data_IF_859334938387
#
_entry.id   IF_859334938387
#
_cell.length_a   1.000
_cell.length_b   1.000
_cell.length_c   1.000
_cell.angle_alpha   90.00
_cell.angle_beta   90.00
_cell.angle_gamma   90.00
#
_symmetry.space_group_name_H-M   'P 1'
#
loop_
_entity.id
_entity.type
_entity.pdbx_description
1 polymer ?
#
# COMPACT_ATOMS: atom_id res chain seq x y z
N UNK A 1 -7.50 4.07 -4.25
CA UNK A 1 -6.46 4.08 -2.47
C UNK A 1 -5.99 5.07 -2.34
N UNK A 2 -4.87 5.79 -3.03
CA UNK A 2 -3.85 6.28 -2.18
C UNK A 2 -4.50 8.07 -2.74
N UNK A 3 -5.37 8.30 -3.45
CA UNK A 3 -6.33 9.42 -4.03
C UNK A 3 -6.53 10.15 -2.63
N UNK A 4 -7.29 9.25 -1.92
CA UNK A 4 -7.97 9.82 -0.49
C UNK A 4 -6.80 10.36 0.16
N UNK A 5 -5.88 9.77 0.61
CA UNK A 5 -4.43 10.03 1.20
C UNK A 5 -4.20 11.07 1.05
N UNK A 6 -3.54 11.21 -0.65
CA UNK A 6 -3.20 12.89 -1.25
C UNK A 6 -4.32 13.66 -1.07
N UNK A 7 -5.86 13.39 -1.43
CA UNK A 7 -6.80 14.60 -1.03
C UNK A 7 -6.98 15.12 0.30
N UNK A 8 -6.98 13.76 1.46
CA UNK A 8 -7.29 14.64 2.90
C UNK A 8 -5.60 15.44 3.53
N UNK A 9 -4.64 14.89 3.18
CA UNK A 9 -3.20 15.63 3.48
C UNK A 9 -3.07 16.83 3.09
N UNK A 10 -3.79 16.84 1.61
CA UNK A 10 -3.18 18.22 0.87
C UNK A 10 -4.51 19.30 1.94
N UNK A 11 -5.89 18.84 1.83
CA UNK A 11 -6.88 19.90 2.46
C UNK A 11 -6.60 20.13 4.00
N UNK A 12 -6.12 19.07 4.72
CA UNK A 12 -5.65 19.14 5.93
C UNK A 12 -4.48 20.54 6.32
N UNK A 13 -3.31 20.30 5.53
CA UNK A 13 -2.30 20.71 5.67
C UNK A 13 -2.73 22.26 5.23
N UNK A 14 -3.62 22.57 4.10
CA UNK A 14 -3.88 23.57 3.81
C UNK A 14 -5.04 24.70 4.75
N UNK A 15 -6.09 23.86 5.70
CA UNK A 15 -6.65 23.94 6.83
C UNK A 15 -6.01 24.90 8.06
N UNK A 16 -5.32 24.13 8.05
CA UNK A 16 -4.62 24.22 9.20
C UNK A 16 -3.19 25.03 9.32
N UNK A 17 -3.00 25.29 8.05
CA UNK A 17 -1.99 26.70 7.62
C UNK A 17 -0.39 26.00 7.01
N UNK A 18 -0.14 24.61 7.09
CA UNK A 18 0.97 24.02 6.87
C UNK A 18 1.61 23.97 5.39
N UNK A 19 0.57 24.12 4.52
CA UNK A 19 0.53 24.26 3.46
C UNK A 19 -0.46 25.75 2.77
N UNK A 20 0.45 26.64 2.72
CA UNK A 20 0.00 27.85 1.80
C UNK A 20 -0.22 27.83 0.52
N UNK A 21 -1.19 28.68 -0.11
CA UNK A 21 -1.45 28.67 -0.97
C UNK A 21 -0.21 28.84 -2.03
N UNK A 22 -0.56 28.23 -3.08
CA UNK A 22 0.21 27.76 -4.37
C UNK A 22 2.30 27.36 -3.57
N UNK A 23 1.80 26.44 -2.61
CA UNK A 23 3.18 26.51 -1.95
C UNK A 23 3.05 24.93 -2.51
N UNK A 24 4.73 24.51 -2.32
CA UNK A 24 5.36 23.15 -2.65
C UNK A 24 4.72 22.10 -2.32
N UNK A 25 4.96 20.94 -2.29
CA UNK A 25 4.70 19.49 -1.94
C UNK A 25 5.87 18.79 -2.54
N UNK A 26 6.32 18.07 -1.39
CA UNK A 26 7.50 17.14 -1.63
C UNK A 26 7.30 16.06 -1.08
N UNK A 27 7.46 14.47 -1.61
CA UNK A 27 7.40 13.35 -1.21
C UNK A 27 8.26 12.53 -1.65
N UNK A 28 8.63 11.53 -1.07
CA UNK A 28 9.04 10.29 -1.55
C UNK A 28 8.41 8.63 -1.45
N UNK A 29 7.66 8.61 -3.25
CA UNK A 29 6.66 7.34 -3.34
C UNK A 29 7.28 6.80 -4.80
N UNK A 30 7.35 5.79 -4.21
CA UNK A 30 7.73 4.98 -5.98
C UNK A 30 6.26 4.60 -6.65
N UNK A 31 5.11 4.57 -6.30
CA UNK A 31 3.88 3.99 -6.39
C UNK A 31 2.94 4.87 -6.19
N UNK A 32 1.23 4.41 -5.71
CA UNK A 32 0.06 5.19 -5.98
C UNK A 32 -0.10 6.44 -5.12
N UNK A 33 0.69 6.81 -4.23
CA UNK A 33 0.62 7.80 -3.82
C UNK A 33 1.25 9.14 -4.17
N UNK A 34 2.33 9.23 -5.06
CA UNK A 34 2.76 9.89 -6.05
C UNK A 34 2.19 10.53 -6.86
N UNK A 35 1.15 9.42 -7.58
CA UNK A 35 0.33 9.86 -8.37
C UNK A 35 -1.28 10.46 -8.00
N UNK A 36 -1.22 10.19 -6.76
CA UNK A 36 -2.51 11.20 -6.44
C UNK A 36 -2.27 12.33 -5.33
N UNK A 37 -1.04 12.60 -4.92
CA UNK A 37 -0.49 13.96 -5.08
C UNK A 37 -0.35 14.60 -5.67
N UNK A 38 0.35 14.15 -7.16
CA UNK A 38 0.18 14.84 -8.55
C UNK A 38 -0.90 15.19 -8.87
N UNK A 39 -1.86 14.28 -8.89
CA UNK A 39 -3.15 14.41 -9.45
C UNK A 39 -4.20 15.94 -8.49
N UNK A 40 -3.79 15.33 -7.19
CA UNK A 40 -5.20 16.51 -6.33
C UNK A 40 -3.81 17.87 -6.13
N UNK A 41 -2.30 17.74 -5.66
CA UNK A 41 -1.63 19.16 -5.67
C UNK A 41 -1.53 20.14 -6.99
N UNK A 42 -1.36 18.94 -8.40
CA UNK A 42 -1.24 19.77 -9.59
C UNK A 42 -2.55 20.72 -9.88
N UNK A 43 -4.16 19.82 -9.18
CA UNK A 43 -5.29 20.58 -9.44
C UNK A 43 -5.74 21.22 -8.83
N UNK A 44 -4.95 21.46 -7.79
CA UNK A 44 -5.12 22.48 -6.37
C UNK A 44 -4.35 23.68 -6.75
N UNK A 45 -3.21 23.74 -7.78
CA UNK A 45 -2.48 24.47 -8.46
C UNK A 45 -0.77 24.78 -7.29
N UNK A 46 -0.74 23.71 -6.37
CA UNK A 46 0.31 23.27 -5.80
C UNK A 46 1.50 22.89 -6.55
N UNK A 47 3.12 23.32 -6.45
CA UNK A 47 3.90 22.60 -7.07
C UNK A 47 4.33 21.17 -6.53
N UNK A 48 4.39 20.19 -7.14
CA UNK A 48 4.21 19.03 -6.99
C UNK A 48 5.68 18.24 -6.74
N UNK A 49 7.08 17.73 -5.88
CA UNK A 49 8.35 17.27 -6.29
C UNK A 49 7.92 15.74 -5.58
N UNK A 50 8.19 15.02 -6.71
CA UNK A 50 8.13 13.11 -6.43
C UNK A 50 9.63 12.79 -6.12
N UNK A 51 10.07 12.24 -5.21
CA UNK A 51 11.30 11.77 -5.10
C UNK A 51 11.12 10.03 -5.33
N UNK A 52 12.01 9.78 -6.31
CA UNK A 52 11.90 8.35 -7.49
C UNK A 52 13.31 7.55 -6.95
N UNK A 53 13.12 6.05 -7.17
CA UNK A 53 14.37 5.42 -7.31
C UNK A 53 13.95 4.63 -8.58
N UNK A 54 14.89 4.10 -9.16
CA UNK A 54 15.51 3.48 -10.21
C UNK A 54 14.09 2.12 -10.32
N UNK A 55 13.37 1.93 -9.12
CA UNK A 55 12.51 0.33 -9.93
C UNK A 55 10.91 1.08 -10.01
N UNK A 56 11.06 2.46 -9.87
CA UNK A 56 9.54 2.80 -10.33
C UNK A 56 9.17 2.25 -11.78
N UNK A 57 7.92 2.02 -11.76
CA UNK A 57 7.59 1.13 -13.43
C UNK A 57 7.18 2.49 -14.32
N UNK A 58 6.69 1.74 -15.15
CA UNK A 58 6.89 3.17 -16.60
C UNK A 58 6.05 3.89 -16.59
N UNK A 59 4.52 3.17 -16.29
CA UNK A 59 3.44 4.08 -16.57
C UNK A 59 3.10 4.92 -15.49
N UNK A 60 3.47 4.56 -13.97
CA UNK A 60 3.56 5.87 -12.85
C UNK A 60 4.42 6.60 -13.15
N UNK A 61 5.92 6.41 -14.03
CA UNK A 61 7.02 8.05 -14.53
C UNK A 61 5.78 8.40 -15.43
N UNK A 62 5.41 7.60 -16.73
CA UNK A 62 4.82 8.76 -17.53
C UNK A 62 3.30 9.74 -16.91
N UNK A 63 2.50 8.69 -15.95
CA UNK A 63 1.73 9.30 -15.45
C UNK A 63 2.34 10.73 -14.81
N UNK A 64 3.39 10.58 -14.03
CA UNK A 64 3.72 11.65 -12.71
C UNK A 64 4.20 13.05 -13.72
N UNK A 65 5.01 12.21 -14.79
CA UNK A 65 5.65 13.45 -15.93
C UNK A 65 4.25 13.99 -17.05
N UNK A 66 3.77 13.71 -16.99
CA UNK A 66 2.04 13.85 -17.77
C UNK A 66 1.52 15.28 -16.58
N UNK A 67 0.89 14.46 -15.60
CA UNK A 67 0.40 15.47 -14.36
C UNK A 67 1.19 16.85 -14.34
N UNK A 68 2.30 16.76 -14.72
CA UNK A 68 3.56 18.07 -14.23
C UNK A 68 4.04 17.82 -13.22
N UNK A 69 4.06 16.67 -12.54
CA UNK A 69 4.74 16.26 -10.94
C UNK A 69 6.42 16.93 -11.72
N UNK A 70 7.36 17.73 -10.53
CA UNK A 70 8.86 17.24 -10.57
C UNK A 70 9.28 16.10 -10.16
N UNK A 71 9.98 15.61 -11.03
CA UNK A 71 10.74 14.27 -10.79
C UNK A 71 11.77 14.11 -10.38
N UNK A 72 12.20 13.93 -9.06
CA UNK A 72 14.26 13.51 -8.43
C UNK A 72 14.21 12.36 -8.30
N UNK A 73 14.86 11.57 -9.42
CA UNK A 73 15.08 10.45 -10.19
C UNK A 73 16.53 10.61 -8.99
N UNK A 74 16.62 9.63 -7.51
CA UNK A 74 18.11 9.17 -7.04
C UNK A 74 18.73 7.71 -8.04
N UNK A 75 19.97 8.18 -8.00
CA UNK A 75 20.92 7.42 -9.18
C UNK A 75 21.34 6.00 -8.26
N UNK A 76 21.57 6.43 -6.90
CA UNK A 76 22.73 5.26 -6.23
C UNK A 76 22.44 5.29 -4.64
N UNK A 77 22.40 3.76 -4.56
CA UNK A 77 21.51 3.22 -3.75
C UNK A 77 22.50 3.81 -2.45
N UNK A 78 22.30 3.98 -1.02
CA UNK A 78 23.08 3.93 0.43
C UNK A 78 22.75 2.51 0.98
N UNK A 79 23.61 2.87 2.79
CA UNK A 79 23.43 1.54 2.98
C UNK A 79 21.99 0.76 3.76
N UNK A 80 21.43 2.15 3.98
CA UNK A 80 19.88 2.43 3.86
C UNK A 80 18.82 1.73 2.35
N UNK A 81 19.32 1.58 2.09
CA UNK A 81 18.57 1.07 0.75
C UNK A 81 18.39 2.12 -0.24
N UNK A 82 17.30 1.97 -0.93
CA UNK A 82 16.45 3.37 -1.92
C UNK A 82 15.88 4.19 -1.22
N UNK A 83 14.97 3.52 -0.26
CA UNK A 83 14.48 4.25 0.81
C UNK A 83 14.91 5.28 1.68
N UNK A 84 16.33 5.10 2.15
CA UNK A 84 17.29 5.54 2.66
C UNK A 84 17.62 7.03 2.18
N UNK A 85 18.23 6.44 0.68
CA UNK A 85 18.62 7.41 -0.79
C UNK A 85 17.44 8.48 -0.86
N UNK A 86 16.33 8.25 -1.30
CA UNK A 86 15.07 8.84 -1.17
C UNK A 86 14.72 9.37 0.07
N UNK A 87 14.86 9.22 0.99
CA UNK A 87 14.59 9.75 2.43
C UNK A 87 15.76 11.37 2.13
N UNK A 88 17.25 11.16 2.63
CA UNK A 88 18.10 11.84 2.18
C UNK A 88 17.49 13.29 1.25
N UNK A 89 17.09 12.67 -0.13
CA UNK A 89 17.09 13.89 -1.23
C UNK A 89 15.42 14.50 -1.24
N UNK A 90 14.66 14.23 -0.08
CA UNK A 90 13.50 14.51 0.55
C UNK A 90 14.06 15.34 1.77
N UNK A 91 14.90 15.47 2.30
CA UNK A 91 15.41 16.39 3.37
C UNK A 91 16.13 17.26 2.87
N UNK A 92 17.12 17.19 1.63
CA UNK A 92 17.62 18.22 1.45
C UNK A 92 17.09 19.42 0.02
N UNK A 93 15.77 18.49 -0.20
CA UNK A 93 14.75 19.49 -1.38
C UNK A 93 14.05 20.13 -0.25
N UNK A 94 13.57 19.88 1.19
CA UNK A 94 13.21 20.26 2.25
C UNK A 94 14.11 21.29 2.50
N UNK A 95 14.96 21.34 2.87
CA UNK A 95 15.70 22.50 3.15
C UNK A 95 15.90 23.27 1.98
N UNK A 96 16.43 23.39 0.93
CA UNK A 96 16.16 24.07 -0.37
C UNK A 96 14.96 24.74 -0.73
N UNK A 97 13.37 24.34 -0.34
CA UNK A 97 12.54 25.09 -0.27
C UNK A 97 11.90 24.89 1.15
N UNK A 98 12.16 26.30 2.01
CA UNK A 98 11.70 27.10 3.65
C UNK A 98 10.48 26.76 3.13
N UNK A 99 9.43 26.10 4.01
CA UNK A 99 8.05 26.43 3.82
C UNK A 99 7.20 25.51 3.35
N UNK A 100 7.84 24.10 1.94
CA UNK A 100 7.66 23.03 1.57
C UNK A 100 6.91 22.46 2.67
N UNK A 101 5.46 21.82 1.90
CA UNK A 101 4.85 21.09 3.15
C UNK A 101 5.25 19.35 2.82
N UNK A 102 5.46 18.17 3.31
CA UNK A 102 5.60 17.14 3.37
C UNK A 102 4.39 16.26 4.14
N UNK A 103 4.09 15.72 3.53
CA UNK A 103 2.69 14.73 3.75
C UNK A 103 3.50 13.78 4.79
N UNK A 104 4.68 13.11 4.99
CA UNK A 104 4.91 12.32 5.73
C UNK A 104 4.19 11.13 5.69
N UNK A 105 4.05 10.23 4.70
CA UNK A 105 3.00 9.33 4.66
C UNK A 105 3.01 8.11 5.54
N UNK A 106 4.27 7.80 6.18
CA UNK A 106 4.40 6.75 7.66
C UNK A 106 4.59 6.99 8.72
N UNK A 107 4.22 8.62 9.22
CA UNK A 107 3.80 8.86 10.56
C UNK A 107 2.99 9.58 10.34
N UNK A 108 2.06 10.87 9.87
CA UNK A 108 1.50 11.81 9.63
C UNK A 108 -0.01 10.86 10.12
N UNK A 109 -0.92 11.29 11.13
CA UNK A 109 -2.50 10.40 11.34
C UNK A 109 -3.61 11.20 10.18
N UNK A 110 -3.05 11.83 9.06
CA UNK A 110 -3.96 12.29 8.19
C UNK A 110 -4.19 10.88 7.29
N UNK A 111 -2.93 10.25 7.08
CA UNK A 111 -3.18 8.74 6.18
C UNK A 111 -4.06 7.72 7.05
N UNK A 112 -4.12 7.11 7.97
CA UNK A 112 -5.09 6.40 8.06
C UNK A 112 -6.55 7.18 8.64
N UNK A 113 -6.96 8.37 8.76
CA UNK A 113 -8.16 9.40 8.97
C UNK A 113 -8.58 9.94 7.47
N UNK A 114 -7.57 9.43 6.52
CA UNK A 114 -8.14 9.18 5.16
C UNK A 114 -9.44 8.39 4.70
N UNK A 115 -9.03 7.20 5.36
CA UNK A 115 -10.12 6.04 5.18
C UNK A 115 -11.36 5.90 6.60
N UNK A 116 -11.33 6.91 6.88
CA UNK A 116 -12.68 7.19 7.72
C UNK A 116 -13.92 7.30 6.64
N UNK A 117 -13.72 7.76 5.50
CA UNK A 117 -14.84 7.67 4.83
C UNK A 117 -15.14 6.33 3.69
N UNK A 118 -13.91 5.72 3.31
CA UNK A 118 -13.68 4.40 3.10
C UNK A 118 -14.87 3.37 3.60
N UNK A 119 -14.67 3.57 5.36
CA UNK A 119 -15.45 2.78 6.49
C UNK A 119 -16.80 3.30 6.46
N UNK A 120 -17.38 4.84 5.68
CA UNK A 120 -18.53 5.05 5.59
C UNK A 120 -19.05 4.76 4.30
N UNK A 121 -18.67 4.49 3.15
CA UNK A 121 -19.15 3.55 2.10
C UNK A 121 -19.12 2.42 2.09
N UNK A 122 -18.04 1.41 3.38
CA UNK A 122 -19.18 0.21 3.14
C UNK A 122 -20.20 0.10 4.28
N UNK A 123 -20.19 0.49 4.99
CA UNK A 123 -21.25 0.44 5.91
C UNK A 123 -22.61 1.13 5.40
N UNK A 124 -22.60 2.01 4.35
CA UNK A 124 -23.76 2.37 3.88
C UNK A 124 -23.68 1.47 2.55
N UNK A 125 -22.77 0.86 2.02
CA UNK A 125 -23.49 -0.35 1.14
C UNK A 125 -23.62 -1.46 1.45
N UNK A 126 -22.91 -1.93 2.48
CA UNK A 126 -23.07 -3.36 2.74
C UNK A 126 -23.27 -3.63 4.26
N UNK A 127 -23.62 -1.97 5.01
CA UNK A 127 -24.33 -2.47 6.80
C UNK A 127 -23.41 -3.63 7.00
N UNK A 128 -23.40 -4.51 7.05
CA UNK A 128 -22.66 -5.69 8.08
C UNK A 128 -21.50 -6.05 7.71
N UNK A 129 -20.36 -6.34 8.19
CA UNK A 129 -19.26 -7.10 8.06
C UNK A 129 -18.36 -7.62 9.26
N UNK A 130 -18.53 -8.68 8.92
CA UNK A 130 -17.75 -10.08 9.57
C UNK A 130 -16.22 -9.66 10.41
N UNK A 131 -15.82 -9.50 8.78
CA UNK A 131 -14.12 -9.35 8.62
C UNK A 131 -13.67 -8.55 7.53
N UNK A 132 -12.70 -7.79 7.55
CA UNK A 132 -11.82 -6.68 7.18
C UNK A 132 -10.56 -7.30 6.81
N UNK A 133 -10.43 -7.85 5.68
CA UNK A 133 -8.97 -8.17 5.11
C UNK A 133 -8.15 -7.00 4.25
N UNK A 134 -7.02 -6.95 4.81
CA UNK A 134 -6.39 -5.80 3.79
C UNK A 134 -5.27 -5.97 4.11
N UNK A 135 -4.40 -5.67 2.86
CA UNK A 135 -2.82 -5.29 2.62
C UNK A 135 -2.01 -4.42 3.21
N UNK A 136 -0.92 -4.59 4.19
CA UNK A 136 -0.33 -3.75 5.19
C UNK A 136 0.86 -2.99 4.29
N UNK A 137 0.60 -1.95 4.04
CA UNK A 137 1.93 -0.69 3.25
C UNK A 137 2.35 -0.22 4.33
N UNK A 138 2.04 1.17 4.32
CA UNK A 138 1.82 2.30 5.25
C UNK A 138 0.67 2.02 6.17
N UNK A 139 -0.04 0.93 6.52
CA UNK A 139 -1.18 0.55 7.82
C UNK A 139 -2.06 1.49 7.76
N UNK A 140 -2.69 3.17 6.84
CA UNK A 140 -3.33 3.92 6.82
C UNK A 140 -4.66 3.30 6.52
N UNK A 141 -4.39 2.35 5.29
CA UNK A 141 -6.13 1.64 5.37
C UNK A 141 -6.89 1.05 5.71
N UNK A 142 -5.96 -0.52 6.01
CA UNK A 142 -6.20 -1.54 7.20
C UNK A 142 -6.74 -0.47 8.36
N UNK A 143 -6.09 -0.31 8.92
CA UNK A 143 -6.32 0.36 10.54
C UNK A 143 -7.02 1.54 10.83
N UNK A 144 -6.75 2.27 9.54
CA UNK A 144 -7.77 3.73 9.54
C UNK A 144 -9.25 2.86 9.05
N UNK A 145 -9.53 2.56 8.30
CA UNK A 145 -10.78 1.49 8.31
C UNK A 145 -11.24 0.66 9.46
N UNK A 146 -11.10 -0.15 9.70
CA UNK A 146 -10.64 -1.09 10.88
C UNK A 146 -11.27 0.18 12.53
N UNK A 147 -10.20 0.43 13.12
CA UNK A 147 -10.69 1.90 13.67
C UNK A 147 -11.87 2.88 13.70
N UNK A 148 -12.56 2.87 12.55
CA UNK A 148 -13.62 3.97 12.30
C UNK A 148 -14.65 2.55 12.62
N UNK A 149 -15.23 1.40 11.35
CA UNK A 149 -16.03 0.50 11.84
C UNK A 149 -16.01 -0.24 12.42
N UNK A 150 -15.09 -0.95 13.39
CA UNK A 150 -15.03 -1.49 15.18
C UNK A 150 -15.65 -0.18 16.01
N UNK A 151 -16.29 1.24 15.74
CA UNK A 151 -17.35 2.08 16.23
C UNK A 151 -18.73 1.45 16.09
N UNK A 152 -19.24 0.81 15.42
CA UNK A 152 -19.97 0.68 15.02
C UNK A 152 -20.47 -1.63 14.63
N UNK A 153 -19.17 -2.04 14.65
CA UNK A 153 -19.11 -3.52 14.80
C UNK A 153 -17.83 -3.67 15.66
N UNK A 154 -18.54 -3.96 16.86
CA UNK A 154 -17.50 -4.06 17.55
C UNK A 154 -16.84 -5.50 17.77
N UNK A 155 -17.09 -6.65 16.87
CA UNK A 155 -16.70 -7.87 16.91
C UNK A 155 -15.97 -8.35 15.75
N UNK A 156 -15.83 -7.14 14.66
CA UNK A 156 -14.85 -7.27 13.27
C UNK A 156 -13.48 -7.77 13.41
N UNK A 157 -13.25 -8.91 12.45
CA UNK A 157 -11.88 -9.62 12.75
C UNK A 157 -11.38 -8.93 11.73
N UNK A 158 -10.31 -8.46 11.69
CA UNK A 158 -9.47 -7.70 10.99
C UNK A 158 -7.82 -8.68 10.36
N UNK A 159 -7.79 -8.49 9.08
CA UNK A 159 -7.07 -9.81 8.78
C UNK A 159 -6.16 -9.01 8.03
N UNK A 160 -4.97 -8.68 8.84
CA UNK A 160 -3.54 -7.89 7.88
C UNK A 160 -2.98 -9.07 6.73
N UNK A 161 -2.75 -8.14 5.67
CA UNK A 161 -1.64 -8.90 4.49
C UNK A 161 -0.69 -8.61 4.67
N UNK A 162 0.89 -9.07 4.52
CA UNK A 162 2.16 -8.29 4.87
C UNK A 162 2.94 -9.45 3.30
N UNK A 163 3.59 -9.02 3.47
CA UNK A 163 4.83 -9.94 2.67
C UNK A 163 6.05 -10.21 3.05
N UNK A 164 6.49 -11.44 2.69
CA UNK A 164 7.49 -12.80 3.22
C UNK A 164 8.74 -11.17 3.04
N UNK A 165 9.53 -11.46 4.41
CA UNK A 165 10.64 -10.41 4.34
C UNK A 165 10.68 -8.73 4.74
N UNK A 166 8.84 -8.93 5.35
CA UNK A 166 8.55 -7.44 5.28
C UNK A 166 9.26 -6.91 6.84
N UNK A 167 9.10 -5.80 7.58
CA UNK A 167 9.64 -5.80 9.07
C UNK A 167 8.57 -5.41 9.76
N UNK A 168 7.29 -4.88 8.85
CA UNK A 168 5.92 -4.32 9.36
C UNK A 168 5.66 -5.72 11.15
N UNK A 169 5.47 -6.35 10.58
CA UNK A 169 5.09 -7.42 12.12
C UNK A 169 6.68 -8.34 12.52
N UNK A 170 7.49 -7.46 12.66
CA UNK A 170 9.02 -8.24 13.35
C UNK A 170 9.69 -9.12 12.62
N UNK A 171 9.30 -9.30 11.44
CA UNK A 171 10.14 -10.39 10.38
C UNK A 171 11.57 -9.27 10.01
N UNK A 172 12.68 -10.00 10.01
CA UNK A 172 13.67 -9.91 8.89
C UNK A 172 13.76 -8.77 7.74
N UNK A 173 14.27 -7.90 7.73
CA UNK A 173 13.92 -7.38 6.37
C UNK A 173 15.07 -7.81 5.10
N UNK A 174 13.97 -8.37 4.34
CA UNK A 174 14.34 -8.67 2.84
C UNK A 174 14.34 -7.76 1.56
N UNK A 175 15.46 -7.11 1.14
CA UNK A 175 16.02 -6.24 0.63
C UNK A 175 15.42 -5.92 -1.49
N UNK A 176 15.27 -7.46 -1.15
CA UNK A 176 14.95 -7.51 -2.77
C UNK A 176 14.21 -8.48 -2.99
N UNK A 177 12.68 -7.62 -2.17
CA UNK A 177 11.35 -8.55 -2.39
C UNK A 177 10.81 -7.75 -4.03
N UNK A 178 10.06 -8.76 -4.82
CA UNK A 178 9.57 -8.23 -6.13
C UNK A 178 8.10 -7.63 -5.98
N UNK A 179 7.69 -8.17 -5.40
CA UNK A 179 6.22 -7.27 -4.19
C UNK A 179 6.44 -6.18 -4.00
N UNK A 180 5.53 -5.42 -4.74
CA UNK A 180 5.47 -3.93 -4.45
C UNK A 180 4.03 -3.29 -3.85
N UNK A 181 3.86 -2.42 -2.92
CA UNK A 181 2.67 -1.70 -2.59
C UNK A 181 1.98 -2.38 -1.24
N UNK A 182 2.45 -3.27 -0.57
CA UNK A 182 2.61 -3.89 0.52
C UNK A 182 3.80 -4.02 0.91
N UNK A 183 4.10 -4.82 2.03
CA UNK A 183 5.28 -4.66 2.98
C UNK A 183 6.17 -3.74 3.02
N UNK A 184 7.32 -3.31 3.97
CA UNK A 184 7.95 -2.14 4.15
C UNK A 184 9.36 -2.80 5.20
N UNK A 185 9.95 -1.99 4.86
CA UNK A 185 11.36 -1.95 4.96
C UNK A 185 11.87 -0.63 5.94
N UNK A 186 10.41 -0.08 6.43
CA UNK A 186 10.28 0.89 7.71
C UNK A 186 9.28 0.51 8.28
N UNK A 187 9.81 0.87 9.81
CA UNK A 187 8.24 0.74 10.69
C UNK A 187 6.96 1.80 10.40
N UNK A 188 6.11 1.89 10.13
CA UNK A 188 4.95 2.72 10.16
C UNK A 188 4.39 3.18 11.34
N UNK A 189 4.11 4.05 11.84
CA UNK A 189 3.52 4.61 13.09
C UNK A 189 1.78 4.43 12.54
N UNK A 190 1.55 4.70 11.48
CA UNK A 190 -0.01 4.12 11.35
C UNK A 190 -0.19 2.32 11.42
N UNK A 191 0.48 1.46 11.59
CA UNK A 191 0.12 0.11 11.64
C UNK A 191 0.22 0.57 13.31
N UNK A 192 -1.46 0.52 13.65
CA UNK A 192 -1.94 -0.34 14.74
C UNK A 192 -1.97 -1.81 15.24
N UNK A 193 -0.54 -2.25 15.59
CA UNK A 193 -1.07 -3.95 15.62
C UNK A 193 -2.27 -3.76 16.47
N UNK A 194 -2.59 -3.42 17.77
CA UNK A 194 -3.40 -3.78 18.31
C UNK A 194 -4.89 -3.92 17.80
N UNK A 195 -5.46 -3.29 16.62
CA UNK A 195 -6.50 -3.48 15.88
C UNK A 195 -6.36 -4.79 14.80
N UNK A 196 -5.34 -5.57 14.62
CA UNK A 196 -5.13 -6.56 13.66
C UNK A 196 -5.22 -7.56 14.29
N UNK A 197 -5.97 -8.79 14.12
CA UNK A 197 -6.33 -10.02 14.67
C UNK A 197 -5.58 -10.94 13.90
N UNK A 198 -5.71 -10.92 13.11
CA UNK A 198 -4.76 -12.15 12.14
C UNK A 198 -3.63 -11.68 11.20
N UNK A 199 -1.99 -12.05 11.00
CA UNK A 199 -1.63 -11.68 10.13
C UNK A 199 -0.85 -13.00 9.54
N UNK A 200 -1.13 -12.70 7.38
CA UNK A 200 -0.40 -13.49 6.78
C UNK A 200 0.50 -13.00 6.26
N UNK A 201 1.60 -13.56 5.37
CA UNK A 201 2.67 -13.42 5.05
C UNK A 201 2.46 -14.23 3.44
N UNK A 202 2.99 -13.57 2.65
CA UNK A 202 2.80 -13.60 1.34
C UNK A 202 3.98 -13.91 0.77
N UNK A 203 4.66 -14.81 0.16
CA UNK A 203 5.86 -14.68 -0.71
C UNK A 203 5.59 -14.23 -2.09
N UNK A 204 6.94 -13.81 -2.81
CA UNK A 204 6.72 -13.30 -4.24
C UNK A 204 6.12 -14.13 -5.17
N UNK A 205 5.94 -15.27 -5.38
CA UNK A 205 5.29 -16.73 -6.19
C UNK A 205 3.98 -16.45 -5.85
N UNK A 206 3.63 -16.95 -4.58
CA UNK A 206 2.60 -16.84 -4.28
C UNK A 206 1.20 -15.53 -4.24
N UNK A 207 2.25 -14.42 -4.00
CA UNK A 207 1.65 -12.72 -4.06
C UNK A 207 1.19 -13.06 -5.77
N UNK A 208 2.16 -13.50 -6.88
CA UNK A 208 1.82 -13.43 -8.30
C UNK A 208 0.98 -13.82 -8.77
N UNK A 209 0.49 -15.35 -8.16
CA UNK A 209 0.11 -16.53 -8.60
C UNK A 209 -1.48 -16.11 -8.17
N UNK A 210 -1.75 -16.01 -7.07
CA UNK A 210 -3.11 -14.86 -6.30
C UNK A 210 -3.45 -14.34 -7.45
N UNK A 211 -2.83 -13.28 -7.56
CA UNK A 211 -3.03 -11.77 -8.62
C UNK A 211 -3.15 -12.34 -10.05
N UNK A 212 -2.91 -13.82 -10.11
CA UNK A 212 -3.33 -14.23 -11.51
C UNK A 212 -4.63 -15.14 -11.71
N UNK A 213 -5.02 -15.55 -10.08
CA UNK A 213 -6.16 -16.40 -10.02
C UNK A 213 -7.38 -15.68 -9.73
N UNK A 214 -6.98 -14.19 -9.35
CA UNK A 214 -8.01 -12.92 -8.89
C UNK A 214 -8.71 -12.76 -10.39
N UNK A 215 -7.54 -12.51 -11.47
CA UNK A 215 -8.19 -12.07 -12.77
C UNK A 215 -8.76 -13.68 -13.58
N UNK A 216 -8.39 -14.25 -13.65
CA UNK A 216 -8.89 -15.57 -13.89
C UNK A 216 -10.22 -15.99 -13.24
N UNK A 217 -10.46 -16.07 -11.96
CA UNK A 217 -11.75 -16.30 -11.35
C UNK A 217 -12.68 -15.58 -11.37
N UNK A 218 -12.21 -13.98 -11.33
CA UNK A 218 -13.13 -13.07 -10.64
C UNK A 218 -13.25 -11.85 -12.01
N UNK A 219 -12.10 -11.89 -13.04
CA UNK A 219 -12.33 -10.94 -13.92
C UNK A 219 -11.94 -9.81 -13.50
N UNK A 220 -11.29 -9.59 -12.03
CA UNK A 220 -10.70 -8.30 -11.68
C UNK A 220 -9.35 -8.26 -12.17
N UNK A 221 -8.72 -7.41 -13.01
CA UNK A 221 -7.42 -7.07 -13.05
C UNK A 221 -6.67 -6.24 -11.86
N UNK A 222 -6.21 -6.18 -11.19
CA UNK A 222 -5.62 -5.54 -9.88
C UNK A 222 -3.86 -6.02 -9.49
N UNK A 223 -3.53 -5.52 -8.93
CA UNK A 223 -2.19 -5.31 -8.35
C UNK A 223 -1.83 -6.47 -7.68
N UNK A 224 -0.63 -6.99 -7.33
CA UNK A 224 0.07 -8.27 -6.15
C UNK A 224 -1.06 -7.65 -4.80
N UNK A 225 -0.94 -6.57 -4.59
CA UNK A 225 -1.60 -6.53 -3.05
C UNK A 225 -3.12 -6.87 -2.97
N UNK A 226 -3.71 -7.00 -4.41
CA UNK A 226 -5.11 -7.29 -3.94
C UNK A 226 -5.11 -8.71 -3.84
N UNK A 227 -4.44 -9.10 -5.00
CA UNK A 227 -4.04 -10.66 -5.37
C UNK A 227 -3.84 -11.57 -3.88
N UNK A 228 -3.00 -10.85 -3.38
CA UNK A 228 -2.53 -11.49 -1.59
C UNK A 228 -3.57 -11.35 -0.26
N UNK A 229 -4.53 -10.10 -0.75
CA UNK A 229 -5.84 -10.12 0.29
C UNK A 229 -6.90 -10.83 -0.74
N UNK A 230 -6.88 -11.37 -1.70
CA UNK A 230 -7.92 -12.04 -2.62
C UNK A 230 -7.67 -13.51 -2.03
N UNK A 231 -6.41 -14.28 -1.62
CA UNK A 231 -5.94 -15.35 -1.51
C UNK A 231 -6.39 -15.58 -0.01
N UNK A 232 -5.96 -14.72 0.61
CA UNK A 232 -6.25 -14.80 2.35
C UNK A 232 -8.12 -14.75 2.34
N UNK A 233 -8.59 -13.88 1.67
CA UNK A 233 -10.26 -13.73 1.87
C UNK A 233 -10.72 -15.11 1.46
N UNK A 234 -10.54 -15.59 0.12
CA UNK A 234 -10.48 -17.09 0.18
C UNK A 234 -10.51 -18.27 1.05
N UNK A 235 -9.20 -18.34 1.89
CA UNK A 235 -9.15 -19.09 3.19
C UNK A 235 -9.92 -18.90 3.93
N UNK A 236 -10.18 -17.61 4.07
CA UNK A 236 -11.04 -17.35 5.49
C UNK A 236 -12.64 -17.87 5.38
N UNK A 237 -12.98 -17.21 4.36
CA UNK A 237 -14.40 -17.72 3.66
C UNK A 237 -14.24 -19.11 4.09
N UNK A 238 -13.35 -20.06 4.05
CA UNK A 238 -13.94 -21.22 3.93
C UNK A 238 -13.69 -21.38 6.07
N UNK A 239 -13.18 -21.06 6.93
CA UNK A 239 -13.10 -20.73 8.10
C UNK A 239 -14.59 -19.92 8.62
N UNK A 240 -14.74 -19.50 8.13
CA UNK A 240 -16.19 -18.43 8.70
C UNK A 240 -17.57 -18.82 8.36
N UNK A 241 -18.34 -19.20 9.36
CA UNK A 241 -19.76 -19.27 8.92
C UNK A 241 -20.40 -19.08 7.18
N UNK A 242 -21.44 -19.67 6.32
CA UNK A 242 -21.75 -19.26 5.57
C UNK A 242 -22.24 -17.98 5.31
N UNK A 243 -23.20 -17.73 6.50
CA UNK A 243 -23.44 -16.37 6.12
C UNK A 243 -22.45 -14.89 6.26
N UNK A 244 -21.31 -15.11 7.10
CA UNK A 244 -20.13 -14.03 7.00
C UNK A 244 -20.53 -13.47 6.09
N UNK A 245 -19.95 -12.01 5.79
CA UNK A 245 -20.17 -11.11 5.28
C UNK A 245 -18.19 -10.56 5.24
N UNK A 246 -17.44 -10.56 4.17
CA UNK A 246 -16.09 -10.09 4.33
C UNK A 246 -15.34 -9.42 3.25
N UNK A 247 -15.23 -8.31 4.06
CA UNK A 247 -15.06 -7.19 2.85
C UNK A 247 -13.42 -6.81 2.60
N UNK A 248 -13.07 -6.69 1.44
CA UNK A 248 -11.52 -7.36 0.70
C UNK A 248 -11.17 -5.63 0.06
N UNK A 249 -9.94 -4.80 0.35
CA UNK A 249 -9.35 -4.00 0.05
C UNK A 249 -8.42 -4.19 -1.05
N UNK A 250 -9.02 -4.13 -2.27
CA UNK A 250 -7.90 -3.89 -3.44
C UNK A 250 -7.70 -2.37 -3.71
N UNK A 251 -5.94 -2.38 -3.65
CA UNK A 251 -5.74 -0.81 -3.17
C UNK A 251 -5.53 -0.36 -5.01
N UNK A 252 -5.07 -0.71 -6.20
CA UNK A 252 -4.36 -0.78 -7.37
C UNK A 252 -5.18 -1.69 -8.38
N UNK A 253 -4.73 -1.37 -9.71
CA UNK A 253 -5.32 -1.90 -11.08
C UNK A 253 -3.58 -2.60 -11.21
N UNK A 254 -3.96 -3.50 -12.46
CA UNK A 254 -3.15 -4.22 -12.60
C UNK A 254 -2.45 -3.88 -13.90
N UNK A 255 -2.76 -2.71 -14.47
CA UNK A 255 -1.81 -2.14 -15.60
C UNK A 255 -0.55 -1.41 -15.01
N UNK A 256 -0.24 -1.51 -13.85
CA UNK A 256 1.43 -1.29 -13.29
C UNK A 256 1.78 -2.34 -13.72
N UNK A 257 1.34 -3.46 -13.41
CA UNK A 257 2.16 -4.65 -13.53
C UNK A 257 2.13 -5.26 -14.72
N UNK A 258 1.95 -4.77 -15.53
CA UNK A 258 1.46 -5.38 -17.56
C UNK A 258 2.90 -5.73 -17.81
N UNK A 259 3.93 -5.21 -17.47
CA UNK A 259 5.70 -5.70 -17.65
C UNK A 259 6.04 -6.75 -16.57
N UNK A 260 6.11 -7.38 -15.49
CA UNK A 260 5.97 -7.81 -14.60
C UNK A 260 5.09 -9.11 -14.29
N UNK A 261 4.10 -8.98 -13.27
CA UNK A 261 3.35 -9.66 -13.11
C UNK A 261 2.45 -10.80 -14.09
N UNK A 262 1.98 -9.88 -15.15
CA UNK A 262 0.70 -10.33 -16.02
C UNK A 262 2.33 -10.71 -17.47
N UNK A 263 3.25 -10.58 -16.97
CA UNK A 263 4.42 -10.92 -18.31
C UNK A 263 5.57 -12.23 -18.01
N UNK A 264 4.93 -13.28 -18.95
CA UNK A 264 5.47 -14.37 -18.70
C UNK A 264 7.08 -14.58 -18.55
N UNK A 265 7.55 -13.74 -19.40
CA UNK A 265 9.24 -13.63 -19.41
C UNK A 265 9.12 -13.06 -18.11
N UNK A 266 9.05 -11.85 -17.46
CA UNK A 266 9.25 -11.84 -15.98
C UNK A 266 9.14 -12.70 -14.84
N UNK A 267 8.47 -13.83 -14.71
CA UNK A 267 8.72 -15.33 -14.46
C UNK A 267 9.79 -15.93 -14.80
N UNK A 268 10.23 -15.87 -15.88
CA UNK A 268 11.47 -16.91 -16.53
C UNK A 268 12.77 -16.15 -16.12
N UNK A 269 12.74 -14.69 -15.83
CA UNK A 269 13.94 -13.68 -15.52
C UNK A 269 14.25 -14.01 -14.02
N UNK A 270 12.83 -14.22 -13.61
CA UNK A 270 13.37 -14.02 -11.79
C UNK A 270 13.32 -15.79 -11.28
N UNK A 271 12.99 -16.74 -12.12
CA UNK A 271 12.57 -18.12 -11.74
C UNK A 271 11.42 -18.32 -10.75
N UNK A 272 10.30 -17.47 -11.36
CA UNK A 272 9.00 -18.11 -11.03
C UNK A 272 8.18 -18.78 -11.31
N UNK A 273 7.55 -19.38 -10.84
CA UNK A 273 6.79 -20.86 -11.72
C UNK A 273 5.10 -20.05 -11.43
N UNK A 274 4.34 -20.28 -12.20
CA UNK A 274 2.98 -20.19 -12.42
C UNK A 274 2.24 -21.88 -11.77
N UNK A 275 1.95 -21.97 -10.74
CA UNK A 275 1.63 -23.39 -10.21
C UNK A 275 0.02 -22.47 -9.64
N UNK A 276 -0.86 -23.52 -9.20
CA UNK A 276 -1.66 -23.52 -7.92
C UNK A 276 -0.66 -23.44 -6.66
N UNK A 277 -1.63 -22.34 -5.96
CA UNK A 277 -0.97 -22.28 -4.49
C UNK A 277 -1.79 -23.01 -3.47
N UNK A 278 -1.45 -23.58 -2.67
CA UNK A 278 -2.36 -24.15 -1.85
C UNK A 278 -3.31 -22.81 -1.10
N UNK A 279 -4.52 -23.34 -1.01
CA UNK A 279 -5.55 -22.61 -0.15
C UNK A 279 -5.29 -21.99 1.40
N UNK A 280 -4.47 -23.23 1.68
CA UNK A 280 -4.34 -23.25 3.29
C UNK A 280 -2.76 -22.68 3.83
N UNK A 281 -3.23 -22.00 4.89
CA UNK A 281 -1.86 -20.74 5.18
C UNK A 281 -1.09 -21.80 5.75
N UNK A 282 0.22 -21.99 6.21
CA UNK A 282 1.04 -22.53 7.54
C UNK A 282 0.55 -21.48 8.57
N UNK A 283 0.61 -22.07 10.02
CA UNK A 283 0.28 -21.52 11.21
C UNK A 283 1.64 -21.27 11.78
N UNK A 284 2.19 -20.20 12.20
CA UNK A 284 3.82 -20.04 12.75
C UNK A 284 3.17 -19.26 14.11
N UNK A 285 4.26 -19.79 15.35
CA UNK A 285 3.55 -18.77 16.54
C UNK A 285 4.81 -17.49 16.55
N UNK A 286 4.10 -16.69 16.72
CA UNK A 286 4.33 -15.47 16.76
C UNK A 286 5.65 -15.04 17.07
N UNK A 287 6.59 -14.02 16.08
CA UNK A 287 8.35 -14.58 16.13
C UNK A 287 9.24 -15.08 15.63
N UNK A 288 7.94 -16.03 14.81
CA UNK A 288 9.05 -17.32 13.68
C UNK A 288 9.17 -16.58 12.61
N UNK A 289 10.24 -16.44 12.37
CA UNK A 289 10.67 -15.92 10.57
C UNK A 289 10.33 -16.12 9.51
N UNK A 290 8.94 -16.32 8.90
CA UNK A 290 8.43 -16.73 7.99
C UNK A 290 9.43 -16.30 6.85
N UNK A 291 9.53 -17.51 5.47
CA UNK A 291 10.11 -18.00 4.89
C UNK A 291 10.63 -18.44 3.49
N UNK A 292 8.62 -19.51 3.40
CA UNK A 292 7.88 -19.38 2.71
C UNK A 292 6.37 -19.24 2.89
#
# INVERSE_FOLDING_TARGET
MKDRVALNSILAAKENGELKDDGIIIESSSGTLAIGLALVGRTLRHEVHIVLDPRVDALTLAKLRTLGAIVHMVEQMTEGGWQGTRRQKVLQLMEEHPGAFWPRQFTSIQNPLSYTQLAKELLEDVNHIDALVGPVGSGGSLCGSARFLRKFLPDLLVVGVDAVGSITFDQPDLKNRLQSGLGNSIISENVDKTLIDQVHWLNDEEAFNATLQLAASEQIFAGNSSGSAYLVACWLSTQMPLESTIAVIFPDRGDRYFRTIYNPDYWRDHNLTRRCISPDPKEVPYGTIVKE
#
